data_IF_249206201645
#
_entry.id   IF_249206201645
#
_cell.length_a   1.000
_cell.length_b   1.000
_cell.length_c   1.000
_cell.angle_alpha   90.00
_cell.angle_beta   90.00
_cell.angle_gamma   90.00
#
_symmetry.space_group_name_H-M   'P 1'
#
loop_
_entity.id
_entity.type
_entity.pdbx_description
1 polymer ?
#
# COMPACT_ATOMS: atom_id res chain seq x y z
N UNK A 1 -14.87 11.04 18.91
CA UNK A 1 -14.91 9.57 17.98
C UNK A 1 -14.22 8.77 18.81
N UNK A 2 -14.66 7.13 18.85
CA UNK A 2 -14.32 6.26 19.97
C UNK A 2 -12.58 5.90 19.43
N UNK A 3 -12.11 4.92 20.38
CA UNK A 3 -10.66 4.74 20.20
C UNK A 3 -10.96 3.79 19.15
N UNK A 4 -11.96 2.80 19.35
CA UNK A 4 -12.03 1.85 18.62
C UNK A 4 -11.99 1.73 17.46
N UNK A 5 -12.20 2.86 16.51
CA UNK A 5 -12.62 3.49 15.15
C UNK A 5 -10.75 3.07 14.57
N UNK A 6 -10.03 3.57 15.39
CA UNK A 6 -8.63 3.45 14.71
C UNK A 6 -7.49 2.75 15.61
N UNK A 7 -6.18 2.59 15.14
CA UNK A 7 -5.28 2.10 15.72
C UNK A 7 -4.09 2.98 15.93
N UNK A 8 -2.80 2.55 16.73
CA UNK A 8 -1.90 4.10 16.59
C UNK A 8 -0.59 2.79 15.47
N UNK A 9 -0.01 3.31 14.52
CA UNK A 9 0.99 2.88 14.26
C UNK A 9 2.20 4.26 13.85
N UNK A 10 3.24 3.67 13.55
CA UNK A 10 3.92 4.44 13.78
C UNK A 10 5.60 4.52 12.60
N UNK A 11 6.23 5.52 12.24
CA UNK A 11 7.33 5.48 11.68
C UNK A 11 7.91 6.50 12.03
N UNK A 12 9.24 7.16 11.26
CA UNK A 12 10.55 7.70 12.31
C UNK A 12 9.74 9.02 12.08
N UNK A 13 8.52 9.50 11.71
CA UNK A 13 8.10 10.83 12.00
C UNK A 13 7.23 11.08 13.10
N UNK A 14 6.82 9.62 13.97
CA UNK A 14 6.00 9.97 14.73
C UNK A 14 5.09 8.80 14.66
N UNK A 15 3.62 8.94 15.54
CA UNK A 15 2.48 7.95 15.74
C UNK A 15 1.58 8.70 15.10
N UNK A 16 0.97 7.72 14.22
CA UNK A 16 -0.31 8.36 13.13
C UNK A 16 -1.75 7.44 13.64
N UNK A 17 -2.80 7.99 13.61
CA UNK A 17 -4.15 7.32 13.86
C UNK A 17 -4.40 6.71 12.40
N UNK A 18 -4.42 4.96 12.50
CA UNK A 18 -4.87 4.39 10.99
C UNK A 18 -6.19 3.54 11.51
N UNK A 19 -7.27 4.10 10.53
CA UNK A 19 -8.55 3.35 10.76
C UNK A 19 -8.27 1.95 10.65
N UNK A 20 -8.92 1.19 11.78
CA UNK A 20 -8.41 0.21 12.15
C UNK A 20 -8.61 -0.84 10.80
N UNK A 21 -9.55 -1.19 10.33
CA UNK A 21 -9.61 -2.36 9.34
C UNK A 21 -8.48 -1.45 8.08
N UNK A 22 -7.82 -0.77 8.00
CA UNK A 22 -7.20 -0.57 6.64
C UNK A 22 -5.51 -1.19 6.39
N UNK A 23 -5.56 -1.74 5.85
CA UNK A 23 -4.24 -2.64 5.41
C UNK A 23 -2.91 -1.36 5.56
N UNK A 24 -3.12 -0.14 5.20
CA UNK A 24 -2.37 0.47 5.22
C UNK A 24 -1.47 1.40 6.19
N UNK A 25 -0.26 1.41 6.29
CA UNK A 25 0.31 2.19 7.53
C UNK A 25 0.75 3.63 7.78
N UNK A 26 1.40 3.77 9.03
CA UNK A 26 1.98 4.95 9.07
C UNK A 26 2.03 5.98 8.03
N UNK A 27 2.71 5.61 7.31
CA UNK A 27 3.34 6.13 5.62
C UNK A 27 2.32 6.79 4.86
N UNK A 28 1.11 5.52 4.59
CA UNK A 28 0.20 6.15 3.80
C UNK A 28 -0.60 6.65 4.91
N UNK A 29 -0.98 6.84 5.96
CA UNK A 29 -1.57 7.56 6.34
C UNK A 29 -1.20 8.54 6.00
N UNK A 30 0.29 9.13 6.86
CA UNK A 30 0.51 10.38 6.80
C UNK A 30 0.69 10.67 5.52
N UNK A 31 0.71 10.64 4.45
CA UNK A 31 0.73 11.07 2.76
C UNK A 31 -0.84 11.03 2.44
N UNK A 32 -2.01 10.66 2.92
CA UNK A 32 -3.62 10.98 2.53
C UNK A 32 -3.70 12.15 3.21
N UNK A 33 -3.08 11.98 4.33
CA UNK A 33 -3.30 13.57 5.79
C UNK A 33 -2.49 14.90 4.95
N UNK A 34 -1.01 15.17 3.80
CA UNK A 34 -0.53 16.00 3.46
C UNK A 34 -1.07 15.94 2.14
N UNK A 35 -1.59 14.99 1.54
CA UNK A 35 -1.93 15.60 0.31
C UNK A 35 -3.43 15.30 0.12
N UNK A 36 -4.35 16.44 0.50
CA UNK A 36 -6.27 16.18 0.03
C UNK A 36 -6.24 17.09 -0.50
N UNK A 37 -5.66 17.15 -1.62
CA UNK A 37 -5.88 18.02 -2.36
C UNK A 37 -7.36 17.66 -3.73
N UNK A 38 -7.51 16.45 -4.46
CA UNK A 38 -8.01 16.40 -5.29
C UNK A 38 -9.44 15.03 -5.08
N UNK A 39 -9.25 14.34 -3.93
CA UNK A 39 -9.61 13.43 -3.32
C UNK A 39 -10.19 12.24 -4.73
N UNK A 40 -9.49 12.02 -5.69
CA UNK A 40 -9.03 11.25 -6.72
C UNK A 40 -8.27 10.14 -6.38
N UNK A 41 -8.22 9.38 -6.23
CA UNK A 41 -7.13 8.31 -6.15
C UNK A 41 -6.80 7.79 -7.19
N UNK A 42 -5.83 6.77 -7.26
CA UNK A 42 -5.56 6.18 -8.75
C UNK A 42 -6.53 5.12 -8.80
N UNK A 43 -6.57 5.08 -10.37
CA UNK A 43 -7.53 3.60 -10.82
C UNK A 43 -7.15 2.64 -10.98
N UNK A 44 -7.85 1.55 -11.28
CA UNK A 44 -8.02 0.24 -10.63
C UNK A 44 -6.76 -0.53 -12.29
N UNK A 45 -6.15 0.10 -13.24
CA UNK A 45 -5.40 0.15 -13.98
C UNK A 45 -3.83 0.01 -13.15
N UNK A 46 -3.71 1.54 -12.90
CA UNK A 46 -2.54 2.02 -11.95
C UNK A 46 -2.42 0.73 -10.78
N UNK A 47 -3.83 0.82 -10.13
CA UNK A 47 -3.52 -0.48 -8.95
C UNK A 47 -3.11 -1.79 -9.16
N UNK A 48 -3.59 -2.28 -10.62
CA UNK A 48 -3.02 -3.50 -11.11
C UNK A 48 -1.33 -3.50 -11.40
N UNK A 49 -1.18 -2.31 -11.90
CA UNK A 49 0.37 -2.31 -12.47
C UNK A 49 1.18 -2.35 -11.34
N UNK A 50 0.68 -1.53 -10.31
CA UNK A 50 1.76 -2.18 -8.97
C UNK A 50 1.37 -3.55 -8.50
N UNK A 51 0.30 -4.21 -8.29
CA UNK A 51 0.48 -5.59 -7.76
C UNK A 51 1.10 -6.34 -8.64
N UNK A 52 0.69 -6.18 -10.12
CA UNK A 52 2.23 -7.05 -11.00
C UNK A 52 3.53 -6.87 -10.77
N UNK A 53 4.13 -5.64 -10.84
CA UNK A 53 5.09 -5.25 -10.38
C UNK A 53 5.46 -6.11 -9.04
N UNK A 54 5.05 -5.74 -8.03
CA UNK A 54 5.48 -6.20 -7.12
C UNK A 54 5.36 -7.64 -6.71
N UNK A 55 3.98 -8.68 -7.83
CA UNK A 55 4.44 -9.91 -7.77
C UNK A 55 5.98 -10.79 -8.71
N UNK A 56 6.33 -9.91 -9.44
CA UNK A 56 6.94 -9.90 -10.32
C UNK A 56 8.30 -9.85 -9.65
N UNK A 57 8.73 -8.86 -8.54
CA UNK A 57 9.42 -8.57 -8.00
C UNK A 57 10.01 -9.97 -6.74
N UNK A 58 8.62 -10.34 -5.84
CA UNK A 58 8.98 -11.21 -5.32
C UNK A 58 9.35 -12.37 -6.21
N UNK A 59 8.85 -12.57 -7.05
CA UNK A 59 9.83 -14.18 -8.00
C UNK A 59 10.60 -13.92 -7.92
N UNK A 60 10.72 -12.78 -8.91
CA UNK A 60 12.83 -12.71 -9.22
C UNK A 60 13.66 -12.51 -7.85
N UNK A 61 13.36 -11.99 -6.97
CA UNK A 61 13.99 -11.87 -5.54
C UNK A 61 14.02 -13.15 -4.98
N UNK A 62 13.01 -14.31 -4.93
CA UNK A 62 12.79 -15.58 -4.70
C UNK A 62 14.24 -16.50 -5.65
N UNK A 63 13.81 -15.94 -7.01
CA UNK A 63 14.85 -17.03 -7.61
C UNK A 63 16.13 -17.03 -6.81
N UNK A 64 16.32 -15.37 -6.48
CA UNK A 64 17.92 -15.08 -5.98
C UNK A 64 18.31 -15.51 -5.07
N UNK A 65 17.30 -15.65 -4.20
CA UNK A 65 17.67 -15.95 -2.76
C UNK A 65 18.31 -14.78 -1.86
N UNK A 66 17.21 -13.78 -2.65
CA UNK A 66 16.68 -12.61 -1.61
C UNK A 66 15.74 -12.43 -0.84
N UNK A 67 14.99 -12.98 -1.23
CA UNK A 67 13.58 -13.02 0.06
C UNK A 67 13.16 -15.17 0.00
N UNK A 68 12.89 -15.57 1.14
CA UNK A 68 12.40 -16.61 1.71
C UNK A 68 11.27 -17.46 0.82
N UNK A 69 11.30 -18.43 0.35
CA UNK A 69 10.23 -18.74 -0.96
C UNK A 69 8.88 -19.06 -0.38
N UNK A 70 8.42 -19.03 1.32
CA UNK A 70 7.18 -18.89 1.87
C UNK A 70 7.06 -17.25 2.05
N UNK A 71 7.70 -16.49 2.17
CA UNK A 71 7.39 -15.25 2.19
C UNK A 71 6.94 -14.53 0.83
N UNK A 72 7.58 -15.25 -0.19
CA UNK A 72 7.23 -14.90 -1.94
C UNK A 72 6.46 -15.27 -1.97
N UNK A 73 5.80 -16.85 -1.91
CA UNK A 73 4.74 -17.02 -1.94
C UNK A 73 3.86 -16.06 -1.47
N UNK A 74 3.66 -15.86 -0.35
CA UNK A 74 2.51 -14.97 0.32
C UNK A 74 2.42 -13.52 -0.01
N UNK A 75 3.95 -13.12 -0.52
CA UNK A 75 3.39 -11.74 -1.38
C UNK A 75 2.75 -11.90 -2.80
N UNK A 76 3.21 -12.62 -3.61
CA UNK A 76 2.30 -12.79 -5.20
C UNK A 76 0.70 -13.58 -4.60
N UNK A 77 0.63 -14.80 -3.48
CA UNK A 77 -0.88 -14.66 -3.68
C UNK A 77 -1.50 -12.65 -3.13
N UNK A 78 -0.91 -12.36 -1.98
CA UNK A 78 -1.56 -10.92 -2.01
C UNK A 78 -1.71 -9.84 -3.18
N UNK A 79 -0.46 -9.92 -4.00
CA UNK A 79 -0.62 -9.28 -5.22
C UNK A 79 -1.29 -9.53 -6.09
N UNK A 80 -1.23 -10.77 -6.20
CA UNK A 80 -2.83 -11.63 -6.83
C UNK A 80 -3.90 -11.39 -6.86
N UNK A 81 -4.51 -10.91 -5.36
CA UNK A 81 -5.36 -10.14 -4.95
C UNK A 81 -5.85 -8.67 -5.21
N UNK A 82 -4.50 -8.15 -4.78
CA UNK A 82 -4.45 -6.57 -5.54
C UNK A 82 -4.77 -6.68 -7.20
N UNK A 83 -4.28 -7.42 -8.41
CA UNK A 83 -4.37 -7.61 -9.74
C UNK A 83 -5.80 -7.54 -9.37
N UNK A 84 -6.44 -8.68 -9.03
CA UNK A 84 -7.73 -9.20 -9.20
C UNK A 84 -9.03 -7.97 -8.79
N UNK A 85 -8.51 -6.75 -8.19
CA UNK A 85 -9.20 -5.66 -7.64
C UNK A 85 -10.12 -5.76 -6.35
N UNK A 86 -9.60 -6.58 -5.59
CA UNK A 86 -9.95 -6.83 -3.92
C UNK A 86 -9.77 -5.90 -3.22
N UNK A 87 -8.78 -5.21 -3.46
CA UNK A 87 -8.17 -4.45 -2.50
C UNK A 87 -8.02 -3.00 -3.20
N UNK A 88 -8.84 -2.62 -3.85
CA UNK A 88 -8.67 -1.24 -4.52
C UNK A 88 -8.73 -0.09 -3.32
N UNK A 89 -9.59 0.03 -2.39
CA UNK A 89 -9.81 0.62 -1.35
C UNK A 89 -8.59 1.01 -0.68
N UNK A 90 -7.65 -0.19 -0.60
CA UNK A 90 -6.53 0.31 0.08
C UNK A 90 -5.72 0.93 -0.28
N UNK A 91 -5.80 1.74 -1.56
CA UNK A 91 -4.83 2.45 -2.38
C UNK A 91 -5.08 4.02 -1.98
N UNK A 92 -5.51 4.90 -0.93
CA UNK A 92 -6.01 6.02 -0.39
C UNK A 92 -5.22 7.02 -1.12
N UNK A 93 -4.34 7.07 -1.45
CA UNK A 93 -3.55 8.71 -1.68
C UNK A 93 -3.55 9.12 -3.06
N UNK A 94 -3.82 10.48 -2.97
CA UNK A 94 -3.85 11.36 -3.93
C UNK A 94 -3.13 11.45 -5.09
N UNK A 95 -3.81 11.34 -6.26
CA UNK A 95 -3.20 11.13 -7.38
C UNK A 95 -2.08 12.90 -7.81
N UNK A 96 -2.59 13.58 -6.93
CA UNK A 96 -1.96 15.22 -6.51
C UNK A 96 -0.84 14.80 -5.38
N UNK A 97 0.42 14.39 -5.72
CA UNK A 97 1.00 13.83 -4.63
C UNK A 97 2.96 14.10 -5.23
N UNK A 98 4.15 13.64 -4.54
CA UNK A 98 4.95 14.28 -4.59
C UNK A 98 5.45 14.03 -6.03
N UNK A 99 4.93 12.65 -6.83
CA UNK A 99 5.71 12.77 -8.50
C UNK A 99 6.81 11.96 -8.52
N UNK A 100 7.57 11.56 -7.43
CA UNK A 100 8.61 10.57 -7.43
C UNK A 100 7.71 9.41 -7.31
N UNK A 101 6.75 8.90 -7.33
CA UNK A 101 6.01 7.39 -6.90
C UNK A 101 6.51 6.72 -5.33
N UNK A 102 6.80 7.69 -4.82
CA UNK A 102 7.05 7.10 -3.05
C UNK A 102 5.78 7.22 -2.41
N UNK A 103 5.08 7.96 -1.88
CA UNK A 103 3.61 8.38 -1.57
C UNK A 103 2.67 6.72 -2.59
N UNK A 104 3.03 6.53 -3.24
CA UNK A 104 2.33 5.15 -4.22
C UNK A 104 2.61 3.96 -3.88
N UNK A 105 3.96 3.75 -3.85
CA UNK A 105 4.73 2.51 -3.14
C UNK A 105 4.38 2.16 -1.58
#
# INVERSE_FOLDING_TARGET
MSDDEYRIERDSLGEMQVPKDAYWGAQTQRAVENFPISGIAFGRRFVRALGIVKKAAARANSDLGLVDDEIAAAIVEAADEVIAGEHDEQFPVDIFQTGSGTSSN
#
